data_IF_204412723614
#
_entry.id   IF_204412723614
#
_cell.length_a   1.000
_cell.length_b   1.000
_cell.length_c   1.000
_cell.angle_alpha   90.00
_cell.angle_beta   90.00
_cell.angle_gamma   90.00
#
_symmetry.space_group_name_H-M   'P 1'
#
loop_
_entity.id
_entity.type
_entity.pdbx_description
1 polymer ?
#
# COMPACT_ATOMS: atom_id res chain seq x y z
N UNK A 1 34.76 84.89 -28.26
CA UNK A 1 33.61 84.81 -27.05
C UNK A 1 33.32 83.59 -26.33
N UNK A 2 32.84 83.99 -24.66
CA UNK A 2 32.87 83.45 -23.63
C UNK A 2 33.39 81.74 -23.27
N UNK A 3 33.85 81.83 -22.46
CA UNK A 3 33.71 81.71 -20.86
C UNK A 3 33.33 80.23 -20.48
N UNK A 4 34.08 79.76 -19.69
CA UNK A 4 33.69 78.86 -18.59
C UNK A 4 33.27 77.23 -18.92
N UNK A 5 33.54 76.36 -17.76
CA UNK A 5 34.12 76.11 -16.73
C UNK A 5 33.98 74.25 -16.27
N UNK A 6 35.27 73.56 -15.96
CA UNK A 6 35.58 72.95 -14.29
C UNK A 6 34.71 72.17 -13.88
N UNK A 7 35.00 71.09 -13.36
CA UNK A 7 34.85 70.62 -12.36
C UNK A 7 35.62 68.79 -12.53
N UNK A 8 36.65 68.57 -11.60
CA UNK A 8 36.65 68.01 -10.50
C UNK A 8 35.89 66.44 -9.88
N UNK A 9 37.11 65.61 -9.92
CA UNK A 9 37.12 64.33 -9.47
C UNK A 9 37.35 63.80 -7.69
N UNK A 10 36.55 62.82 -7.33
CA UNK A 10 36.11 62.61 -6.13
C UNK A 10 36.48 60.95 -5.89
N UNK A 11 37.52 60.46 -4.52
CA UNK A 11 38.13 59.09 -4.77
C UNK A 11 36.86 58.60 -3.82
N UNK A 12 36.80 57.37 -4.29
CA UNK A 12 35.72 56.62 -3.05
C UNK A 12 36.51 55.44 -2.74
N UNK A 13 36.02 54.96 -1.18
CA UNK A 13 37.29 53.87 -0.83
C UNK A 13 35.76 52.49 -0.98
N UNK A 14 37.13 51.47 -1.10
CA UNK A 14 36.56 49.85 -1.34
C UNK A 14 36.21 49.21 0.46
N UNK A 15 35.14 48.53 -0.15
CA UNK A 15 34.29 47.49 1.19
C UNK A 15 34.93 46.12 0.76
N UNK A 16 35.74 45.25 1.12
CA UNK A 16 35.72 43.64 0.70
C UNK A 16 35.03 42.81 1.50
N UNK A 17 34.29 42.10 0.70
CA UNK A 17 33.15 41.19 1.59
C UNK A 17 33.76 39.85 0.74
N UNK A 18 33.60 39.17 2.39
CA UNK A 18 34.48 38.00 2.34
C UNK A 18 33.29 37.10 1.57
N UNK A 19 33.45 35.68 1.50
CA UNK A 19 31.96 35.08 0.42
C UNK A 19 32.52 33.58 1.16
N UNK A 20 31.81 33.09 2.29
CA UNK A 20 31.83 31.36 2.53
C UNK A 20 31.40 30.78 1.46
N UNK A 21 31.96 29.40 1.74
CA UNK A 21 31.33 28.17 0.70
C UNK A 21 30.04 27.75 1.55
N UNK A 22 29.06 27.79 1.38
CA UNK A 22 27.26 27.04 1.52
C UNK A 22 27.63 25.90 1.25
N UNK A 23 27.80 24.66 2.05
CA UNK A 23 27.71 23.51 1.86
C UNK A 23 26.33 23.07 2.02
N UNK A 24 25.96 23.02 1.16
CA UNK A 24 24.50 22.83 0.47
C UNK A 24 24.28 20.94 1.12
N UNK A 25 23.91 20.34 2.23
CA UNK A 25 23.62 19.18 2.27
C UNK A 25 22.13 18.67 1.18
N UNK A 26 22.95 17.33 0.00
CA UNK A 26 21.86 17.01 -0.68
C UNK A 26 21.11 16.48 0.22
N UNK A 27 19.62 16.38 0.51
CA UNK A 27 19.06 15.31 0.49
C UNK A 27 18.38 14.65 -0.38
N UNK A 28 19.08 13.35 0.16
CA UNK A 28 18.44 12.71 -0.85
C UNK A 28 16.99 12.39 -1.18
N UNK A 29 16.53 13.09 -2.18
CA UNK A 29 14.56 12.99 -2.37
C UNK A 29 14.73 11.42 -2.22
N UNK A 30 14.68 10.00 -1.57
CA UNK A 30 13.93 9.12 -2.15
C UNK A 30 12.89 9.32 -2.84
N UNK A 31 13.14 8.95 -4.05
CA UNK A 31 11.73 8.78 -5.22
C UNK A 31 10.96 7.67 -5.06
N UNK A 32 9.64 7.73 -4.78
CA UNK A 32 8.45 6.73 -4.45
C UNK A 32 8.61 6.36 -5.66
N UNK A 33 7.82 5.00 -5.64
CA UNK A 33 7.09 4.44 -6.89
C UNK A 33 5.74 3.64 -6.15
N UNK A 34 4.67 4.28 -7.03
CA UNK A 34 3.18 3.30 -6.41
C UNK A 34 3.39 2.43 -7.24
N UNK A 35 3.05 1.19 -6.87
CA UNK A 35 2.56 -0.01 -7.32
C UNK A 35 1.28 -0.67 -7.28
N UNK A 36 0.92 -1.22 -8.55
CA UNK A 36 -1.11 -1.66 -8.69
C UNK A 36 -0.80 -3.05 -9.23
N UNK A 37 -1.16 -4.18 -8.64
CA UNK A 37 -0.91 -5.61 -9.04
C UNK A 37 -2.17 -6.03 -8.84
N UNK A 38 -3.10 -6.72 -9.60
CA UNK A 38 -3.94 -7.32 -9.95
C UNK A 38 -4.17 -9.05 -9.85
N UNK A 39 -4.29 -9.46 -8.67
CA UNK A 39 -4.61 -11.35 -8.78
C UNK A 39 -5.76 -11.69 -7.96
N UNK A 40 -5.84 -12.86 -8.31
CA UNK A 40 -7.12 -13.48 -8.04
C UNK A 40 -7.04 -14.83 -7.10
N UNK A 41 -8.00 -14.50 -6.22
CA UNK A 41 -7.94 -15.14 -4.78
C UNK A 41 -9.15 -16.70 -5.18
N UNK A 42 -8.94 -17.92 -4.48
CA UNK A 42 -10.24 -18.35 -4.37
C UNK A 42 -10.25 -18.65 -3.20
N UNK A 43 -11.49 -17.92 -2.44
CA UNK A 43 -11.86 -17.95 -1.16
C UNK A 43 -13.24 -18.95 -1.05
N UNK A 44 -13.03 -19.38 0.07
CA UNK A 44 -13.48 -20.44 0.75
C UNK A 44 -14.70 -19.93 1.37
N UNK A 45 -16.20 -19.73 0.89
CA UNK A 45 -17.27 -19.19 1.62
C UNK A 45 -18.04 -20.42 2.09
N UNK A 46 -18.23 -20.63 3.33
CA UNK A 46 -19.29 -21.34 4.12
C UNK A 46 -20.47 -21.99 3.88
N UNK A 47 -21.31 -21.21 2.30
CA UNK A 47 -22.65 -21.41 1.83
C UNK A 47 -22.35 -22.12 0.77
N UNK A 48 -21.27 -21.38 -0.27
CA UNK A 48 -22.01 -20.89 -1.42
C UNK A 48 -20.39 -21.80 -2.19
N UNK A 49 -19.25 -22.19 -0.98
CA UNK A 49 -18.37 -22.54 -1.86
C UNK A 49 -17.58 -21.89 -2.19
N UNK A 50 -16.03 -22.38 -2.86
CA UNK A 50 -14.82 -21.40 -3.35
C UNK A 50 -15.63 -20.87 -4.56
N UNK A 51 -15.60 -18.97 -4.06
CA UNK A 51 -15.11 -18.17 -5.44
C UNK A 51 -14.16 -18.01 -5.85
N UNK A 52 -13.64 -16.94 -6.98
CA UNK A 52 -12.72 -16.25 -7.23
C UNK A 52 -13.00 -15.64 -6.75
N UNK A 53 -12.29 -14.25 -6.39
CA UNK A 53 -12.66 -12.66 -6.33
C UNK A 53 -11.12 -11.90 -6.22
N UNK A 54 -11.30 -11.44 -7.64
CA UNK A 54 -10.11 -10.43 -8.26
C UNK A 54 -10.11 -9.84 -6.82
N UNK A 55 -8.72 -9.04 -7.10
CA UNK A 55 -8.25 -8.05 -6.08
C UNK A 55 -7.08 -7.31 -6.89
N UNK A 56 -7.28 -6.08 -6.32
CA UNK A 56 -6.23 -4.99 -6.89
C UNK A 56 -5.63 -4.73 -5.44
N UNK A 57 -4.62 -4.69 -5.85
CA UNK A 57 -3.58 -4.14 -4.24
C UNK A 57 -2.50 -2.80 -4.67
N UNK A 58 -2.67 -1.81 -4.19
CA UNK A 58 -2.10 -0.98 -4.38
C UNK A 58 -1.40 -0.33 -3.16
N UNK A 59 -0.06 -0.14 -3.05
CA UNK A 59 0.65 0.18 -2.06
C UNK A 59 1.73 1.65 -3.15
N UNK A 60 2.75 2.27 -1.85
CA UNK A 60 3.54 3.23 -2.59
C UNK A 60 5.01 2.54 -1.52
N UNK A 61 6.11 2.30 -2.46
CA UNK A 61 7.53 1.61 -1.87
C UNK A 61 8.30 2.73 -2.40
N UNK A 62 9.91 2.95 -1.43
CA UNK A 62 10.75 3.79 -1.76
C UNK A 62 11.39 3.05 -2.80
N UNK A 63 11.80 3.76 -3.67
CA UNK A 63 12.95 3.61 -5.47
C UNK A 63 14.07 2.97 -4.72
N UNK A 64 14.56 2.98 -3.83
CA UNK A 64 15.86 2.59 -2.71
C UNK A 64 16.14 2.88 -1.40
N UNK A 65 16.80 2.35 -0.82
CA UNK A 65 17.19 2.60 1.14
C UNK A 65 17.99 2.19 1.28
N UNK A 66 18.77 2.78 2.36
CA UNK A 66 20.14 3.15 2.57
C UNK A 66 20.42 2.13 3.38
N UNK A 67 21.54 1.44 3.43
CA UNK A 67 21.83 -0.22 4.51
C UNK A 67 21.37 0.93 6.28
N UNK A 68 20.46 -0.02 6.57
CA UNK A 68 19.84 0.42 7.98
C UNK A 68 18.67 1.30 8.45
N UNK A 69 18.34 1.49 6.88
CA UNK A 69 17.26 2.82 6.83
C UNK A 69 16.04 1.68 6.93
N UNK A 70 14.37 2.36 7.65
CA UNK A 70 13.63 1.45 7.47
C UNK A 70 13.08 1.41 5.76
N UNK A 71 13.02 0.49 5.59
CA UNK A 71 11.94 0.63 4.10
C UNK A 71 10.14 0.86 4.73
N UNK A 72 9.31 1.72 4.33
CA UNK A 72 8.20 2.17 4.56
C UNK A 72 7.20 2.10 3.69
N UNK A 73 6.10 0.79 3.38
CA UNK A 73 5.70 0.88 2.61
C UNK A 73 4.28 2.48 3.43
N UNK A 74 3.70 2.70 2.20
CA UNK A 74 2.58 3.68 2.59
C UNK A 74 1.53 3.59 1.34
N UNK A 75 0.39 4.13 1.76
CA UNK A 75 -0.88 4.17 0.92
C UNK A 75 -1.35 2.46 0.32
N UNK A 76 -1.10 1.71 1.16
CA UNK A 76 -1.58 0.08 1.36
C UNK A 76 -2.97 -0.01 1.31
N UNK A 77 -3.15 -0.39 0.37
CA UNK A 77 -5.06 -0.55 -0.20
C UNK A 77 -4.89 -1.80 -0.96
N UNK A 78 -6.39 -2.83 -0.47
CA UNK A 78 -6.64 -4.29 -1.74
C UNK A 78 -8.06 -3.88 -1.85
N UNK A 79 -8.51 -3.48 -3.17
CA UNK A 79 -9.90 -3.78 -3.60
C UNK A 79 -9.93 -4.74 -4.21
N UNK A 80 -11.43 -5.38 -3.23
CA UNK A 80 -11.69 -6.55 -4.08
C UNK A 80 -12.94 -6.75 -4.49
N UNK A 81 -13.67 -7.52 -5.59
CA UNK A 81 -14.83 -7.44 -6.71
C UNK A 81 -15.70 -8.53 -6.03
N UNK A 82 -16.93 -8.21 -4.94
CA UNK A 82 -17.67 -9.46 -4.49
C UNK A 82 -18.79 -9.96 -6.13
N UNK A 83 -18.60 -10.46 -6.36
CA UNK A 83 -19.89 -11.27 -7.52
C UNK A 83 -21.22 -11.45 -7.36
N UNK A 84 -22.02 -11.50 -8.23
CA UNK A 84 -23.57 -11.66 -8.10
C UNK A 84 -24.15 -13.03 -7.25
N UNK A 85 -23.23 -13.93 -7.24
CA UNK A 85 -23.55 -14.90 -6.54
C UNK A 85 -23.59 -14.96 -5.17
N UNK A 86 -22.45 -14.30 -4.81
CA UNK A 86 -22.24 -14.13 -3.28
C UNK A 86 -22.81 -12.70 -2.72
N UNK A 87 -23.13 -11.62 -3.22
CA UNK A 87 -24.00 -10.65 -3.24
C UNK A 87 -25.76 -11.38 -2.89
N UNK A 88 -26.10 -12.21 -3.72
CA UNK A 88 -27.26 -13.15 -3.65
C UNK A 88 -27.18 -14.09 -2.31
N UNK A 89 -26.20 -14.65 -1.74
CA UNK A 89 -25.86 -15.45 -0.50
C UNK A 89 -26.26 -14.47 0.33
N UNK A 90 -25.74 -13.14 0.59
CA UNK A 90 -25.60 -12.42 1.56
C UNK A 90 -26.89 -11.57 1.67
N UNK A 91 -27.93 -11.57 0.57
CA UNK A 91 -28.96 -10.80 0.65
C UNK A 91 -29.82 -12.09 0.98
N UNK A 92 -29.49 -13.17 0.93
CA UNK A 92 -30.52 -14.49 1.14
C UNK A 92 -30.41 -14.46 2.90
N UNK A 93 -29.49 -14.38 3.70
CA UNK A 93 -29.23 -14.43 4.99
C UNK A 93 -29.11 -13.68 5.56
N UNK A 94 -30.20 -11.92 5.23
CA UNK A 94 -30.58 -10.81 5.25
C UNK A 94 -29.15 -9.68 5.89
N UNK A 95 -28.33 -9.80 4.95
CA UNK A 95 -27.04 -8.72 5.31
C UNK A 95 -27.35 -7.53 4.07
N UNK A 96 -26.83 -6.24 4.87
CA UNK A 96 -27.36 -5.20 4.08
C UNK A 96 -26.00 -4.53 3.89
N UNK A 97 -24.67 -4.88 5.00
CA UNK A 97 -23.80 -4.70 5.53
C UNK A 97 -22.47 -5.69 5.63
N UNK A 98 -21.51 -5.61 5.43
CA UNK A 98 -20.34 -6.80 5.72
C UNK A 98 -19.50 -5.68 6.21
N UNK A 99 -18.45 -6.29 7.30
CA UNK A 99 -17.38 -5.84 7.58
C UNK A 99 -16.64 -6.52 8.36
N UNK A 100 -15.56 -6.41 8.74
CA UNK A 100 -14.26 -7.33 9.22
C UNK A 100 -12.96 -7.49 9.75
N UNK A 101 -11.95 -8.25 9.87
CA UNK A 101 -10.96 -8.28 9.61
C UNK A 101 -10.08 -9.73 8.77
N UNK A 102 -8.58 -8.89 8.84
CA UNK A 102 -8.04 -9.82 7.50
C UNK A 102 -6.61 -10.23 8.17
N UNK A 103 -5.90 -10.81 7.46
CA UNK A 103 -4.51 -11.01 7.51
C UNK A 103 -4.15 -11.46 6.18
N UNK A 104 -3.11 -11.11 5.59
CA UNK A 104 -2.46 -11.37 4.06
C UNK A 104 -1.01 -11.79 4.72
N UNK A 105 -1.11 -12.67 3.49
CA UNK A 105 0.59 -13.69 3.23
C UNK A 105 1.55 -12.44 2.62
N UNK A 106 2.45 -12.28 2.77
CA UNK A 106 3.49 -11.28 1.65
C UNK A 106 5.06 -12.35 1.94
N UNK A 107 5.33 -12.80 0.77
CA UNK A 107 6.44 -12.87 0.64
C UNK A 107 7.70 -12.45 0.24
N UNK A 108 8.84 -12.25 1.23
CA UNK A 108 10.43 -11.41 0.84
C UNK A 108 11.49 -12.51 0.10
N UNK A 109 12.25 -11.43 -0.06
CA UNK A 109 13.84 -12.13 -0.89
C UNK A 109 14.38 -11.40 0.20
N UNK A 110 15.21 -11.10 0.88
CA UNK A 110 16.32 -10.46 1.14
C UNK A 110 17.69 -11.09 0.72
N UNK A 111 18.40 -10.79 -0.47
CA UNK A 111 19.49 -11.30 -0.82
C UNK A 111 19.74 -12.83 -1.26
N UNK A 112 18.57 -13.24 -1.26
CA UNK A 112 18.22 -14.79 -2.13
C UNK A 112 17.97 -15.43 -1.03
N UNK A 113 17.50 -14.97 0.11
CA UNK A 113 16.86 -15.37 1.60
C UNK A 113 15.53 -15.36 1.52
N UNK A 114 14.83 -16.58 1.28
CA UNK A 114 13.44 -16.07 1.30
C UNK A 114 12.69 -15.99 2.43
N UNK A 115 11.58 -15.17 2.84
CA UNK A 115 10.95 -15.13 4.20
C UNK A 115 9.42 -15.17 4.01
N UNK A 116 8.75 -15.83 4.13
CA UNK A 116 7.27 -15.53 4.82
C UNK A 116 6.99 -14.76 5.76
N UNK A 117 6.23 -14.06 5.60
CA UNK A 117 5.81 -13.04 6.57
C UNK A 117 3.73 -12.65 6.51
N UNK A 118 3.16 -12.83 7.84
CA UNK A 118 1.77 -12.24 7.32
C UNK A 118 1.71 -11.16 7.88
N UNK A 119 1.33 -10.33 7.13
CA UNK A 119 0.75 -9.09 7.85
C UNK A 119 -0.29 -8.72 7.95
N UNK A 120 -0.73 -8.55 9.81
CA UNK A 120 -2.14 -8.52 10.32
C UNK A 120 -2.64 -7.30 10.23
N UNK A 121 -3.65 -7.39 11.38
CA UNK A 121 -4.38 -6.16 11.83
C UNK A 121 -5.43 -5.01 10.36
N UNK A 122 -5.59 -5.64 9.24
CA UNK A 122 -5.97 -5.51 7.83
C UNK A 122 -7.26 -5.22 8.33
N UNK A 123 -8.46 -4.37 7.76
CA UNK A 123 -9.50 -4.12 8.52
C UNK A 123 -10.24 -3.65 7.45
N UNK A 124 -11.39 -4.24 7.08
CA UNK A 124 -12.84 -4.52 6.12
C UNK A 124 -13.66 -3.01 6.70
N UNK A 125 -13.64 -1.96 6.81
CA UNK A 125 -14.90 -1.23 6.91
C UNK A 125 -16.34 -1.54 6.51
N UNK A 126 -17.04 -1.45 7.18
CA UNK A 126 -18.97 -1.41 7.24
C UNK A 126 -19.03 -0.53 5.30
N UNK A 127 -19.32 -1.92 4.24
CA UNK A 127 -19.20 -1.58 2.90
C UNK A 127 -20.98 -2.22 2.82
N UNK A 128 -21.52 -1.35 2.54
CA UNK A 128 -23.05 -1.67 2.07
C UNK A 128 -23.36 -2.99 0.64
N UNK A 129 -23.77 -4.07 0.65
CA UNK A 129 -24.00 -4.69 -0.04
C UNK A 129 -25.11 -5.26 -0.32
N UNK A 130 -26.51 -4.29 -0.63
CA UNK A 130 -27.39 -4.10 -1.05
C UNK A 130 -27.70 -3.71 -2.61
N UNK A 131 -26.58 -3.38 -3.25
CA UNK A 131 -26.47 -2.86 -4.82
C UNK A 131 -26.51 -3.78 -5.52
N UNK A 132 -26.39 -3.16 -7.16
CA UNK A 132 -25.69 -4.53 -8.16
C UNK A 132 -24.34 -4.71 -7.97
N UNK A 133 -24.34 -6.02 -8.55
CA UNK A 133 -23.06 -6.76 -8.75
C UNK A 133 -22.41 -5.75 -9.71
N UNK A 134 -20.54 -5.70 -10.19
CA UNK A 134 -20.06 -5.74 -8.16
C UNK A 134 -20.38 -4.99 -7.49
N UNK A 135 -19.93 -5.52 -6.56
CA UNK A 135 -19.58 -4.73 -5.41
C UNK A 135 -18.04 -5.05 -4.95
N UNK A 136 -17.66 -3.47 -4.88
CA UNK A 136 -16.08 -3.28 -3.88
C UNK A 136 -16.20 -3.23 -2.37
N UNK A 137 -15.43 -4.21 -2.17
CA UNK A 137 -15.26 -4.04 -0.61
C UNK A 137 -13.28 -3.70 -0.72
N UNK A 138 -13.44 -2.87 0.20
CA UNK A 138 -11.59 -1.63 0.43
C UNK A 138 -11.51 -2.77 1.37
N UNK A 139 -10.00 -3.10 1.70
CA UNK A 139 -9.02 -3.67 2.53
C UNK A 139 -7.93 -2.46 3.19
N UNK A 140 -7.80 -1.94 4.48
CA UNK A 140 -6.62 -1.18 4.82
C UNK A 140 -6.14 -1.45 5.70
N UNK A 141 -4.65 -1.17 5.84
CA UNK A 141 -4.66 -1.32 7.05
C UNK A 141 -2.52 -1.23 7.16
N UNK A 142 -1.89 -0.54 8.03
CA UNK A 142 -0.45 -0.76 8.39
C UNK A 142 0.22 -1.72 7.80
N UNK A 143 1.35 -1.40 7.34
CA UNK A 143 2.34 -2.43 6.71
C UNK A 143 3.51 -1.95 7.74
N UNK A 144 4.11 -2.83 8.08
CA UNK A 144 5.02 -2.27 9.51
C UNK A 144 6.56 -2.09 8.74
N UNK A 145 7.27 -1.19 9.08
CA UNK A 145 8.64 -1.29 8.41
C UNK A 145 9.26 -2.58 8.67
N UNK A 146 10.40 -2.61 7.26
CA UNK A 146 11.44 -3.73 7.22
C UNK A 146 12.85 -2.77 7.48
N UNK A 147 13.73 -3.18 8.24
CA UNK A 147 14.91 -2.45 8.11
C UNK A 147 16.23 -3.82 7.56
N UNK A 148 16.45 -3.38 6.73
CA UNK A 148 17.52 -4.29 6.38
C UNK A 148 19.20 -3.91 6.64
N UNK A 149 20.28 -4.50 7.10
CA UNK A 149 21.36 -4.54 7.88
C UNK A 149 22.68 -4.31 6.99
N UNK A 150 22.40 -5.09 5.39
CA UNK A 150 23.42 -5.16 4.95
C UNK A 150 22.80 -4.34 3.45
N UNK A 151 23.92 -4.13 2.80
CA UNK A 151 23.81 -3.78 1.05
C UNK A 151 23.37 -4.90 0.14
N UNK A 152 22.92 -4.92 -0.64
CA UNK A 152 22.05 -5.66 -1.94
C UNK A 152 20.39 -5.13 -2.67
N UNK A 153 19.39 -6.37 -2.19
CA UNK A 153 18.08 -6.22 -2.99
C UNK A 153 16.96 -6.93 -1.87
N UNK A 154 16.52 -6.29 -1.52
CA UNK A 154 14.56 -7.04 -1.31
C UNK A 154 13.95 -6.80 -2.32
N UNK A 155 13.16 -8.02 -2.58
CA UNK A 155 12.17 -8.49 -3.41
C UNK A 155 10.73 -8.37 -2.62
N UNK A 156 9.64 -8.22 -2.72
CA UNK A 156 8.43 -8.10 -1.96
C UNK A 156 7.22 -8.65 -3.23
N UNK A 157 6.61 -9.15 -2.63
CA UNK A 157 5.16 -10.36 -3.32
C UNK A 157 4.45 -10.74 -3.05
N UNK A 158 3.24 -10.64 -3.21
CA UNK A 158 2.18 -11.30 -2.53
C UNK A 158 2.13 -12.58 -1.89
N UNK A 159 1.97 -12.75 -0.56
CA UNK A 159 1.80 -13.91 -0.52
C UNK A 159 0.20 -14.95 -1.35
N UNK A 160 0.71 -16.40 -0.94
CA UNK A 160 -0.37 -17.37 -1.37
C UNK A 160 -1.49 -17.30 -0.66
N UNK A 161 -1.37 -16.88 0.66
CA UNK A 161 -2.86 -17.02 1.73
C UNK A 161 -3.01 -15.77 2.17
N UNK A 162 -4.86 -15.47 2.28
CA UNK A 162 -5.67 -14.85 2.53
C UNK A 162 -6.19 -14.93 3.46
N UNK A 163 -6.38 -14.76 5.04
CA UNK A 163 -7.54 -15.20 5.63
C UNK A 163 -8.34 -13.77 6.46
N UNK A 164 -9.17 -14.41 6.42
CA UNK A 164 -10.82 -13.05 6.88
C UNK A 164 -11.60 -13.79 7.82
N UNK A 165 -12.07 -13.08 9.26
CA UNK A 165 -12.97 -12.84 10.11
C UNK A 165 -14.11 -12.14 9.55
N UNK A 166 -15.09 -12.40 9.02
CA UNK A 166 -16.10 -11.29 8.02
C UNK A 166 -17.47 -11.67 8.78
N UNK A 167 -18.11 -10.56 9.20
CA UNK A 167 -19.35 -10.15 9.87
C UNK A 167 -20.65 -9.38 9.01
N UNK A 168 -20.82 -10.57 7.90
CA UNK A 168 -22.33 -9.70 7.21
C UNK A 168 -23.24 -9.16 8.70
N UNK A 169 -24.12 -8.09 8.80
CA UNK A 169 -24.69 -7.68 9.27
C UNK A 169 -26.34 -6.89 8.39
N UNK A 170 -27.63 -6.87 9.45
CA UNK A 170 -28.20 -6.32 8.55
C UNK A 170 -28.35 -5.20 8.78
N UNK A 171 -29.75 -4.48 8.37
CA UNK A 171 -30.04 -2.83 7.75
C UNK A 171 -29.78 -2.31 9.39
N UNK A 172 -30.48 -2.69 10.33
CA UNK A 172 -30.80 -2.57 11.96
C UNK A 172 -29.19 -2.55 12.63
N UNK A 173 -27.70 -3.37 11.78
CA UNK A 173 -26.98 -3.31 12.10
C UNK A 173 -26.34 -4.44 13.00
N UNK A 174 -27.81 -5.00 12.98
CA UNK A 174 -27.54 -6.69 14.18
C UNK A 174 -27.12 -7.96 13.41
N UNK A 175 -26.67 -8.66 14.16
CA UNK A 175 -25.84 -10.12 13.43
C UNK A 175 -27.24 -10.53 12.53
N UNK A 176 -26.76 -10.91 11.08
CA UNK A 176 -27.18 -12.02 10.33
C UNK A 176 -27.62 -13.96 11.07
N UNK A 177 -28.11 -14.45 10.60
CA UNK A 177 -28.31 -15.78 11.27
C UNK A 177 -26.94 -16.70 10.73
N UNK A 178 -26.07 -16.39 9.67
CA UNK A 178 -24.70 -16.79 9.76
C UNK A 178 -23.63 -16.23 11.00
N UNK A 179 -23.82 -14.83 11.86
CA UNK A 179 -23.16 -14.56 12.42
C UNK A 179 -21.09 -13.90 11.63
N UNK A 180 -20.31 -13.68 12.55
CA UNK A 180 -19.13 -13.84 12.37
C UNK A 180 -18.42 -15.22 11.61
N UNK A 181 -18.09 -15.10 10.46
CA UNK A 181 -18.00 -16.44 9.82
C UNK A 181 -15.81 -16.17 9.41
N UNK A 182 -15.15 -17.84 9.43
CA UNK A 182 -13.80 -17.97 8.55
C UNK A 182 -14.00 -17.56 7.16
N UNK A 183 -13.41 -16.85 6.46
CA UNK A 183 -12.95 -16.51 5.19
C UNK A 183 -11.44 -17.09 4.77
N UNK A 184 -11.06 -18.28 4.20
CA UNK A 184 -10.03 -18.24 3.88
C UNK A 184 -9.93 -18.20 2.29
N UNK A 185 -8.83 -18.08 2.05
CA UNK A 185 -8.41 -17.50 0.66
C UNK A 185 -7.21 -17.81 0.01
N UNK A 186 -6.86 -18.32 -1.14
CA UNK A 186 -5.64 -19.06 -1.78
C UNK A 186 -5.55 -18.65 -2.90
N UNK A 187 -4.31 -17.80 -3.74
CA UNK A 187 -4.23 -17.17 -4.74
C UNK A 187 -4.10 -18.05 -5.95
N UNK A 188 -4.85 -18.07 -7.25
CA UNK A 188 -4.83 -18.45 -7.75
C UNK A 188 -3.61 -19.16 -9.04
N UNK A 189 -3.39 -20.48 -8.86
CA UNK A 189 -1.93 -20.95 -9.65
C UNK A 189 -1.64 -19.53 -11.18
N UNK A 190 -0.59 -19.56 -11.40
CA UNK A 190 0.12 -19.06 -13.08
C UNK A 190 0.20 -17.42 -12.77
N UNK A 191 -0.47 -16.58 -11.76
CA UNK A 191 -0.12 -15.28 -11.65
C UNK A 191 1.03 -14.55 -11.00
N UNK A 192 1.78 -13.60 -11.47
CA UNK A 192 2.78 -12.98 -11.03
C UNK A 192 2.36 -12.53 -9.62
N UNK A 193 2.67 -12.60 -8.56
CA UNK A 193 2.65 -12.01 -7.13
C UNK A 193 3.76 -11.17 -6.94
N UNK A 194 4.58 -10.43 -7.82
CA UNK A 194 5.95 -9.83 -7.73
C UNK A 194 5.28 -8.28 -7.38
N UNK A 195 5.70 -7.48 -6.90
CA UNK A 195 5.39 -6.12 -6.40
C UNK A 195 6.41 -4.90 -6.74
N UNK A 196 7.68 -5.49 -5.95
CA UNK A 196 8.79 -4.38 -6.43
C UNK A 196 9.79 -5.66 -6.35
N UNK A 197 11.04 -4.61 -6.35
CA UNK A 197 12.68 -5.03 -5.82
C UNK A 197 13.19 -3.78 -5.45
N UNK A 198 13.69 -3.39 -4.33
CA UNK A 198 13.97 -2.22 -3.91
C UNK A 198 15.49 -2.70 -3.39
N UNK A 199 16.74 -1.63 -4.02
CA UNK A 199 17.93 -1.81 -3.91
C UNK A 199 18.50 -0.91 -2.43
N UNK A 200 18.82 -1.96 -1.92
CA UNK A 200 19.65 -1.18 -0.60
C UNK A 200 21.21 -1.16 -0.91
N UNK A 201 21.44 0.25 -0.38
CA UNK A 201 22.82 1.05 -0.95
C UNK A 201 23.46 1.06 0.20
#
# INVERSE_FOLDING_TARGET
MKRLLALAAGTAGAVAMVVAPSTAQADTVHTTAVVTKNVTFSCAYPLIGNRDVPATVTATFPNSVAVGSPINTTNFSVAVSLDALTLQALTLIGSATVEGTTTAGVELDINGTELGVTLPGLNIPVTNVTGPAPVALNINGQVPSLTVKAPGQVDIAIGSTFSGKITPKRADGTLTGLGTFDLNCSMLPGQDPALVSIPVV
#
